data_IF_639515727075
#
_entry.id   IF_639515727075
#
_cell.length_a   1.000
_cell.length_b   1.000
_cell.length_c   1.000
_cell.angle_alpha   90.00
_cell.angle_beta   90.00
_cell.angle_gamma   90.00
#
_symmetry.space_group_name_H-M   'P 1'
#
loop_
_entity.id
_entity.type
_entity.pdbx_description
1 polymer ?
#
# COMPACT_ATOMS: atom_id res chain seq x y z
N UNK A 1 -9.04 26.40 -32.42
CA UNK A 1 -9.79 26.62 -31.08
C UNK A 1 -9.10 26.62 -30.35
N UNK A 2 -8.41 27.57 -29.10
CA UNK A 2 -7.72 26.91 -28.22
C UNK A 2 -8.27 28.13 -26.71
N UNK A 3 -9.26 27.64 -26.15
CA UNK A 3 -9.50 27.73 -24.52
C UNK A 3 -9.05 26.64 -23.78
N UNK A 4 -8.67 27.66 -22.33
CA UNK A 4 -8.83 27.68 -21.49
C UNK A 4 -7.51 26.86 -20.33
N UNK A 5 -6.75 27.60 -20.43
CA UNK A 5 -5.39 27.32 -19.45
C UNK A 5 -5.61 28.69 -18.22
N UNK A 6 -6.28 29.57 -17.89
CA UNK A 6 -5.81 30.95 -17.47
C UNK A 6 -6.49 30.42 -16.03
N UNK A 7 -7.66 30.06 -15.80
CA UNK A 7 -8.45 30.15 -14.77
C UNK A 7 -7.89 29.47 -13.09
N UNK A 8 -6.97 29.06 -13.19
CA UNK A 8 -6.42 28.54 -11.75
C UNK A 8 -5.46 28.83 -11.17
N UNK A 9 -5.05 30.06 -11.35
CA UNK A 9 -4.06 30.94 -10.78
C UNK A 9 -4.49 32.07 -10.06
N UNK A 10 -5.39 32.44 -9.90
CA UNK A 10 -6.87 34.38 -9.54
C UNK A 10 -7.09 33.01 -8.71
N UNK A 11 -7.57 31.81 -8.85
CA UNK A 11 -8.73 31.02 -7.65
C UNK A 11 -7.55 30.57 -6.44
N UNK A 12 -6.35 30.57 -6.49
CA UNK A 12 -5.68 30.41 -5.80
C UNK A 12 -4.84 31.09 -4.82
N UNK A 13 -4.82 32.12 -5.78
CA UNK A 13 -4.21 33.44 -4.86
C UNK A 13 -5.65 34.24 -3.89
N UNK A 14 -6.66 34.08 -4.54
CA UNK A 14 -7.90 34.46 -3.49
C UNK A 14 -8.09 33.96 -2.37
N UNK A 15 -7.84 32.44 -2.81
CA UNK A 15 -7.86 31.35 -1.47
C UNK A 15 -6.70 31.94 -0.73
N UNK A 16 -5.47 32.56 -0.78
CA UNK A 16 -4.71 32.28 0.12
C UNK A 16 -4.39 34.01 0.84
N UNK A 17 -5.15 34.41 0.05
CA UNK A 17 -5.50 35.77 0.64
C UNK A 17 -6.93 35.84 1.60
N UNK A 18 -7.41 34.96 1.58
CA UNK A 18 -8.67 35.04 1.99
C UNK A 18 -8.32 34.06 3.59
N UNK A 19 -7.50 32.81 3.19
CA UNK A 19 -7.15 32.06 4.74
C UNK A 19 -5.89 33.21 5.58
N UNK A 20 -4.73 33.62 4.54
CA UNK A 20 -4.33 35.23 5.28
C UNK A 20 -4.93 36.25 6.09
N UNK A 21 -6.36 36.51 5.76
CA UNK A 21 -6.78 37.42 5.62
C UNK A 21 -7.94 36.68 7.51
N UNK A 22 -8.45 35.68 7.60
CA UNK A 22 -8.31 34.91 8.49
C UNK A 22 -7.61 34.65 9.47
N UNK A 23 -6.21 34.56 8.92
CA UNK A 23 -5.69 34.30 10.50
C UNK A 23 -5.11 35.49 11.31
N UNK A 24 -5.33 36.63 10.35
CA UNK A 24 -5.01 37.58 11.05
C UNK A 24 -6.22 38.53 12.00
N UNK A 25 -7.46 38.38 11.67
CA UNK A 25 -8.83 37.98 12.15
C UNK A 25 -8.71 37.60 13.50
N UNK A 26 -8.19 36.42 13.48
CA UNK A 26 -8.07 35.19 14.68
C UNK A 26 -7.40 35.57 15.91
N UNK A 27 -6.10 35.75 15.18
CA UNK A 27 -4.90 36.62 15.82
C UNK A 27 -5.65 37.77 16.82
N UNK A 28 -6.59 38.86 16.15
CA UNK A 28 -6.74 40.19 16.79
C UNK A 28 -7.70 39.71 17.68
N UNK A 29 -8.69 39.09 17.36
CA UNK A 29 -9.69 38.66 18.41
C UNK A 29 -8.83 37.67 19.75
N UNK A 30 -7.97 37.12 19.66
CA UNK A 30 -7.50 36.57 20.67
C UNK A 30 -6.39 37.57 21.79
N UNK A 31 -5.95 38.43 20.94
CA UNK A 31 -5.55 39.82 21.60
C UNK A 31 -6.31 40.59 22.10
N UNK A 32 -7.52 40.71 21.72
CA UNK A 32 -8.73 41.60 22.25
C UNK A 32 -9.01 40.72 23.74
N UNK A 33 -9.09 39.34 23.06
CA UNK A 33 -9.85 38.29 24.33
C UNK A 33 -8.74 38.45 26.03
N UNK A 34 -7.50 38.51 25.50
CA UNK A 34 -6.34 38.53 26.35
C UNK A 34 -6.10 39.84 27.57
N UNK A 35 -6.74 41.03 26.87
CA UNK A 35 -7.01 42.09 27.42
C UNK A 35 -8.43 42.22 28.41
N UNK A 36 -9.21 42.03 27.77
CA UNK A 36 -10.28 41.53 28.21
C UNK A 36 -10.72 40.92 29.36
N UNK A 37 -9.40 40.18 29.93
CA UNK A 37 -9.73 38.64 31.05
C UNK A 37 -8.33 39.13 32.20
N UNK A 38 -7.58 40.74 32.27
CA UNK A 38 -6.90 41.04 32.93
C UNK A 38 -7.78 41.95 34.41
N UNK A 39 -9.14 42.25 34.05
CA UNK A 39 -9.76 43.01 35.37
C UNK A 39 -10.74 42.49 36.04
N UNK A 40 -10.12 41.30 36.98
CA UNK A 40 -11.26 40.51 37.69
C UNK A 40 -10.45 40.13 38.92
N UNK A 41 -10.40 40.21 39.99
CA UNK A 41 -9.75 40.06 41.23
C UNK A 41 -9.05 39.29 41.34
N UNK A 42 -8.37 39.78 42.55
CA UNK A 42 -7.57 39.35 43.44
C UNK A 42 -8.46 38.32 44.37
N UNK A 43 -7.74 36.66 44.71
CA UNK A 43 -7.12 36.32 45.64
C UNK A 43 -6.50 34.89 45.53
N UNK A 44 -5.22 34.80 46.59
CA UNK A 44 -4.43 33.96 46.13
C UNK A 44 -5.09 32.37 46.26
N UNK A 45 -3.99 31.68 45.16
CA UNK A 45 -3.44 30.03 45.37
C UNK A 45 -2.46 29.80 44.50
N UNK A 46 -1.33 29.69 45.13
CA UNK A 46 -0.29 29.61 44.20
C UNK A 46 -0.04 27.86 43.55
N UNK A 47 -0.23 27.86 42.53
CA UNK A 47 0.25 26.60 42.22
C UNK A 47 0.37 26.98 40.34
N UNK A 48 1.54 27.81 40.49
CA UNK A 48 2.43 27.72 38.86
C UNK A 48 2.92 26.48 38.37
N UNK A 49 2.03 25.68 38.01
CA UNK A 49 2.78 24.70 36.74
C UNK A 49 3.89 25.31 35.77
N UNK A 50 5.02 24.70 35.78
CA UNK A 50 6.46 25.07 35.01
C UNK A 50 5.65 25.04 33.66
N UNK A 51 6.32 26.04 32.68
CA UNK A 51 6.04 25.60 31.34
C UNK A 51 7.17 24.31 31.10
N UNK A 52 6.09 23.79 29.81
CA UNK A 52 6.91 22.44 29.39
C UNK A 52 8.54 22.19 29.23
N UNK A 53 9.03 21.35 30.05
CA UNK A 53 10.58 21.69 30.03
C UNK A 53 11.10 20.67 28.68
N UNK A 54 12.34 21.34 28.55
CA UNK A 54 12.75 20.13 27.27
C UNK A 54 12.98 19.04 27.79
N UNK A 55 12.73 18.08 27.61
CA UNK A 55 13.33 16.21 27.64
C UNK A 55 14.96 16.40 28.12
N UNK A 56 15.28 15.34 29.37
CA UNK A 56 16.25 15.77 29.36
C UNK A 56 17.24 15.12 28.84
N UNK A 57 18.87 15.69 28.84
CA UNK A 57 19.37 15.10 27.83
C UNK A 57 19.75 13.43 28.16
N UNK A 58 19.63 12.49 27.11
CA UNK A 58 19.86 10.71 27.13
C UNK A 58 18.61 10.44 26.95
N UNK A 59 17.55 11.26 26.93
CA UNK A 59 16.49 10.04 25.96
C UNK A 59 17.00 9.34 24.76
N UNK A 60 17.04 8.32 24.92
CA UNK A 60 17.36 7.19 23.92
C UNK A 60 16.36 7.34 22.32
N UNK A 61 15.23 7.88 23.17
CA UNK A 61 14.00 8.26 21.76
C UNK A 61 14.39 9.64 20.95
N UNK A 62 15.36 10.81 21.27
CA UNK A 62 16.04 11.98 20.95
C UNK A 62 15.65 11.47 19.08
N UNK A 63 16.84 10.41 18.94
CA UNK A 63 16.86 10.06 17.75
C UNK A 63 15.67 9.44 16.56
N UNK A 64 14.46 9.34 17.41
CA UNK A 64 13.42 9.27 16.67
C UNK A 64 12.67 10.24 16.54
N UNK A 65 12.70 11.33 17.11
CA UNK A 65 12.11 13.18 17.00
C UNK A 65 11.75 13.05 15.52
N UNK A 66 13.13 12.94 14.75
CA UNK A 66 12.64 13.06 13.16
C UNK A 66 11.86 12.31 12.28
N UNK A 67 11.84 11.56 13.01
CA UNK A 67 11.34 10.01 12.28
C UNK A 67 9.51 9.95 12.82
N UNK A 68 9.45 10.77 14.30
CA UNK A 68 8.34 11.24 14.52
C UNK A 68 7.31 12.25 14.05
N UNK A 69 7.92 13.29 13.12
CA UNK A 69 7.36 14.56 12.30
C UNK A 69 6.61 14.01 11.29
N UNK A 70 6.91 12.97 10.21
CA UNK A 70 5.91 12.40 8.99
C UNK A 70 5.43 11.62 9.58
N UNK A 71 5.48 10.60 10.39
CA UNK A 71 4.34 10.37 11.16
C UNK A 71 3.07 11.07 11.41
N UNK A 72 3.28 11.97 12.47
CA UNK A 72 2.48 12.65 12.69
C UNK A 72 1.73 13.25 11.23
N UNK A 73 2.11 14.07 10.72
CA UNK A 73 1.78 14.92 10.04
C UNK A 73 0.93 13.84 8.65
N UNK A 74 1.90 12.85 8.48
CA UNK A 74 1.05 11.52 7.38
C UNK A 74 -0.62 11.26 8.97
N UNK A 75 -0.38 11.34 9.79
CA UNK A 75 -1.55 11.22 10.95
C UNK A 75 -2.90 12.12 10.83
N UNK A 76 -2.49 13.19 10.91
CA UNK A 76 -3.21 14.63 10.67
C UNK A 76 -3.93 14.38 9.39
N UNK A 77 -2.84 14.61 8.28
CA UNK A 77 -3.84 14.37 6.53
C UNK A 77 -4.61 13.23 6.52
N UNK A 78 -4.23 12.01 7.16
CA UNK A 78 -4.90 11.04 6.79
C UNK A 78 -6.54 11.37 7.54
N UNK A 79 -6.14 11.91 8.88
CA UNK A 79 -7.28 12.10 9.61
C UNK A 79 -8.54 13.17 8.58
N UNK A 80 -7.70 14.24 8.06
CA UNK A 80 -8.76 15.21 7.43
C UNK A 80 -8.97 15.17 5.85
N UNK A 81 -8.09 13.72 5.34
CA UNK A 81 -8.79 13.07 3.76
C UNK A 81 -8.03 12.02 3.76
N UNK A 82 -8.85 10.35 4.75
CA UNK A 82 -8.77 9.67 4.68
C UNK A 82 -8.02 8.70 2.88
N UNK A 83 -9.40 9.19 2.27
CA UNK A 83 -9.71 8.78 0.89
C UNK A 83 -8.05 9.16 0.11
N UNK A 84 -7.75 10.27 -0.06
CA UNK A 84 -6.36 10.73 -1.23
C UNK A 84 -5.05 10.54 -0.19
N UNK A 85 -5.14 10.20 0.86
CA UNK A 85 -3.76 9.92 1.50
C UNK A 85 -3.84 8.13 1.33
N UNK A 86 -5.18 7.54 1.21
CA UNK A 86 -4.70 5.93 0.90
C UNK A 86 -4.46 5.62 -0.60
N UNK A 87 -4.89 6.78 -1.36
CA UNK A 87 -4.76 6.63 -2.68
C UNK A 87 -2.88 7.42 -3.03
N UNK A 88 -2.87 7.83 -2.67
CA UNK A 88 -1.52 8.34 -2.89
C UNK A 88 -0.60 7.28 -2.40
N UNK A 89 -0.31 6.67 -1.01
CA UNK A 89 0.14 6.10 -0.24
C UNK A 89 0.05 4.10 -0.88
N UNK A 90 -0.62 4.04 -1.41
CA UNK A 90 -0.93 2.69 -2.65
C UNK A 90 -0.35 3.11 -3.89
N UNK A 91 -0.37 4.35 -4.52
CA UNK A 91 0.63 3.92 -5.51
C UNK A 91 2.07 4.31 -5.56
N UNK A 92 2.70 5.12 -4.50
CA UNK A 92 4.04 4.71 -3.92
C UNK A 92 4.45 3.41 -3.28
N UNK A 93 3.25 2.44 -3.02
CA UNK A 93 3.26 1.27 -2.53
C UNK A 93 3.91 0.21 -3.34
N UNK A 94 2.87 0.12 -4.48
CA UNK A 94 2.95 -0.30 -6.07
C UNK A 94 4.17 -0.02 -6.57
N UNK A 95 4.08 1.37 -6.90
CA UNK A 95 5.53 1.36 -7.72
C UNK A 95 6.81 0.97 -7.04
N UNK A 96 7.07 1.37 -5.51
CA UNK A 96 8.25 0.84 -4.87
C UNK A 96 8.41 -0.67 -4.67
N UNK A 97 7.05 -1.15 -4.51
CA UNK A 97 6.82 -2.91 -5.12
C UNK A 97 7.74 -3.59 -5.90
N UNK A 98 6.64 -2.98 -7.35
CA UNK A 98 7.57 -3.22 -8.47
C UNK A 98 8.86 -2.96 -9.20
N UNK A 99 9.71 -1.67 -8.71
CA UNK A 99 10.58 -1.21 -8.30
C UNK A 99 11.42 -2.46 -7.74
N UNK A 100 11.22 -2.81 -6.40
CA UNK A 100 12.00 -3.27 -5.73
C UNK A 100 11.94 -4.98 -6.84
N UNK A 101 10.68 -5.62 -7.09
CA UNK A 101 10.40 -6.66 -7.50
C UNK A 101 11.52 -6.94 -8.74
N UNK A 102 11.16 -5.68 -9.76
CA UNK A 102 12.10 -5.73 -10.84
C UNK A 102 14.30 -5.60 -10.55
N UNK A 103 14.10 -4.93 -9.62
CA UNK A 103 15.36 -4.75 -9.28
C UNK A 103 16.12 -5.89 -8.68
N UNK A 104 15.39 -7.10 -7.79
CA UNK A 104 15.97 -8.02 -7.69
C UNK A 104 15.72 -9.26 -8.97
N UNK A 105 15.00 -8.84 -9.10
CA UNK A 105 14.97 -9.80 -10.86
C UNK A 105 16.14 -9.56 -11.59
N UNK A 106 16.33 -7.97 -11.92
CA UNK A 106 17.48 -7.71 -12.86
C UNK A 106 18.70 -8.47 -12.08
N UNK A 107 19.17 -7.92 -10.49
CA UNK A 107 20.40 -8.11 -10.21
C UNK A 107 20.38 -9.81 -9.91
N UNK A 108 19.62 -10.79 -10.03
CA UNK A 108 19.81 -12.49 -9.81
C UNK A 108 19.57 -12.95 -10.19
N UNK A 109 18.56 -12.59 -11.49
CA UNK A 109 18.34 -13.69 -12.41
C UNK A 109 18.47 -13.44 -13.87
N UNK A 110 18.57 -12.42 -14.35
CA UNK A 110 18.36 -11.85 -15.65
C UNK A 110 18.70 -10.61 -16.14
N UNK A 111 19.55 -10.37 -17.23
CA UNK A 111 20.26 -9.08 -17.83
C UNK A 111 19.52 -8.52 -18.57
N UNK A 112 17.96 -8.34 -18.29
CA UNK A 112 16.94 -7.56 -18.97
C UNK A 112 17.08 -5.95 -18.50
N UNK A 113 16.62 -5.42 -19.50
CA UNK A 113 16.35 -4.24 -19.37
C UNK A 113 15.41 -3.54 -18.48
N UNK A 114 15.34 -2.79 -17.48
CA UNK A 114 14.36 -1.87 -16.79
C UNK A 114 13.24 -1.89 -17.43
N UNK A 115 11.57 -2.77 -17.13
CA UNK A 115 10.57 -2.21 -18.14
C UNK A 115 9.34 -0.83 -17.18
N UNK A 116 9.36 0.21 -17.31
CA UNK A 116 8.65 1.00 -16.46
C UNK A 116 6.65 1.24 -17.09
N UNK A 117 6.78 0.56 -18.11
CA UNK A 117 5.58 0.18 -18.33
C UNK A 117 4.61 -0.75 -17.32
N UNK A 118 5.70 -1.72 -16.59
CA UNK A 118 5.04 -2.45 -15.49
C UNK A 118 5.22 -1.80 -14.39
N UNK A 119 5.39 -0.63 -14.47
CA UNK A 119 5.58 -0.04 -12.85
C UNK A 119 4.52 1.17 -12.88
N UNK A 120 3.73 1.19 -14.13
CA UNK A 120 2.55 1.87 -14.72
C UNK A 120 1.36 1.00 -14.30
N UNK A 121 2.11 -0.27 -15.17
CA UNK A 121 0.56 -1.39 -14.40
C UNK A 121 0.19 -1.47 -13.31
N UNK A 122 1.49 -1.60 -12.33
CA UNK A 122 1.06 -1.78 -11.05
C UNK A 122 0.69 -0.61 -10.23
N UNK A 123 0.87 0.49 -10.42
CA UNK A 123 0.10 2.00 -10.28
C UNK A 123 -0.97 1.88 -10.53
N UNK A 124 -1.46 1.60 -11.63
CA UNK A 124 -2.94 1.18 -11.43
C UNK A 124 -3.73 0.36 -10.88
N UNK A 125 -3.34 -1.11 -10.92
CA UNK A 125 -4.19 -1.74 -10.24
C UNK A 125 -3.57 -1.28 -8.84
N UNK A 126 -2.78 -0.62 -7.95
CA UNK A 126 -2.77 -0.04 -6.64
C UNK A 126 -3.97 0.90 -6.63
N UNK A 127 -3.95 2.24 -7.45
CA UNK A 127 -4.61 2.79 -7.39
C UNK A 127 -6.20 2.58 -7.68
N UNK A 128 -6.58 1.48 -8.62
CA UNK A 128 -7.94 1.15 -8.20
C UNK A 128 -8.19 -0.15 -6.73
N UNK A 129 -7.36 -0.45 -6.61
CA UNK A 129 -7.72 -1.47 -5.52
C UNK A 129 -7.67 -0.56 -4.01
N UNK A 130 -6.75 0.31 -3.96
CA UNK A 130 -6.85 1.40 -2.39
C UNK A 130 -8.11 1.40 -1.82
N UNK A 131 -9.58 1.72 -2.54
CA UNK A 131 -10.76 2.42 -2.29
C UNK A 131 -11.18 0.95 -1.62
N UNK A 132 -11.12 -0.25 -2.41
CA UNK A 132 -12.00 -1.58 -1.71
C UNK A 132 -11.25 -1.71 -0.73
N UNK A 133 -10.02 -1.45 -0.80
CA UNK A 133 -9.03 -2.17 0.39
C UNK A 133 -9.52 -1.44 1.57
N UNK A 134 -9.03 -0.62 1.45
CA UNK A 134 -9.63 0.62 2.70
C UNK A 134 -10.90 0.52 3.68
N UNK A 135 -12.27 0.03 2.66
CA UNK A 135 -13.31 -0.22 3.23
C UNK A 135 -13.37 -1.74 3.56
N UNK A 136 -12.85 -2.61 3.04
CA UNK A 136 -12.72 -3.82 3.48
C UNK A 136 -12.13 -3.43 4.91
N UNK A 137 -10.86 -2.66 5.47
CA UNK A 137 -10.24 -2.88 6.83
C UNK A 137 -11.16 -2.34 7.82
N UNK A 138 -11.97 -1.39 7.23
CA UNK A 138 -12.90 -0.43 8.02
C UNK A 138 -14.11 -1.48 8.85
N UNK A 139 -14.66 -2.22 7.60
CA UNK A 139 -15.61 -3.10 7.54
C UNK A 139 -15.04 -4.65 8.72
N UNK A 140 -13.95 -4.51 8.65
CA UNK A 140 -13.58 -5.74 9.52
C UNK A 140 -13.12 -5.21 10.77
N UNK A 141 -12.47 -3.79 11.13
CA UNK A 141 -12.31 -3.27 12.15
C UNK A 141 -14.38 -2.97 12.80
N UNK A 142 -15.10 -2.50 11.84
CA UNK A 142 -16.43 -2.44 13.16
C UNK A 142 -17.36 -3.59 12.86
N UNK A 143 -17.09 -5.05 12.04
CA UNK A 143 -18.42 -5.95 12.58
C UNK A 143 -17.60 -6.93 13.62
N UNK A 144 -16.43 -6.84 14.00
CA UNK A 144 -15.61 -7.80 14.52
C UNK A 144 -15.37 -7.25 16.04
N UNK A 145 -15.84 -6.71 16.82
CA UNK A 145 -15.70 -6.45 18.30
C UNK A 145 -15.96 -7.07 18.96
N UNK A 146 -15.31 -8.14 19.61
CA UNK A 146 -15.58 -9.21 20.80
C UNK A 146 -14.98 -8.53 22.39
N UNK A 147 -15.81 -9.06 23.15
CA UNK A 147 -15.10 -8.51 24.89
C UNK A 147 -13.95 -9.10 24.96
N UNK A 148 -13.14 -9.92 24.30
CA UNK A 148 -11.69 -10.33 24.24
C UNK A 148 -11.09 -10.31 23.23
N UNK A 149 -9.85 -9.26 23.65
CA UNK A 149 -9.24 -8.83 22.23
C UNK A 149 -8.69 -9.51 21.56
N UNK A 150 -7.92 -10.61 21.95
CA UNK A 150 -7.49 -12.15 21.26
C UNK A 150 -9.01 -12.61 20.27
N UNK A 151 -9.72 -12.70 20.85
CA UNK A 151 -10.60 -13.32 20.13
C UNK A 151 -11.15 -12.74 18.40
N UNK A 152 -11.34 -10.98 18.88
CA UNK A 152 -11.26 -10.76 17.55
C UNK A 152 -10.44 -10.19 16.59
N UNK A 153 -9.07 -10.63 17.05
CA UNK A 153 -7.50 -10.29 16.45
C UNK A 153 -7.78 -11.72 15.43
N UNK A 154 -8.19 -12.83 16.45
CA UNK A 154 -8.36 -14.19 15.18
C UNK A 154 -9.46 -14.43 14.50
N UNK A 155 -10.44 -13.74 14.76
CA UNK A 155 -11.36 -14.09 13.47
C UNK A 155 -11.05 -12.88 12.60
N UNK A 156 -10.43 -11.28 13.32
CA UNK A 156 -10.03 -10.68 11.58
C UNK A 156 -9.09 -11.55 10.93
N UNK A 157 -8.16 -12.21 11.44
CA UNK A 157 -7.22 -12.85 11.12
C UNK A 157 -7.92 -13.80 9.90
N UNK A 158 -8.98 -15.09 10.25
CA UNK A 158 -9.48 -16.16 9.67
C UNK A 158 -10.33 -15.56 8.51
N UNK A 159 -10.70 -14.17 8.66
CA UNK A 159 -11.82 -13.91 7.46
C UNK A 159 -10.99 -12.96 6.25
N UNK A 160 -10.14 -12.30 7.25
CA UNK A 160 -8.96 -11.96 6.31
C UNK A 160 -8.32 -13.20 5.13
N UNK A 161 -7.95 -14.20 5.62
CA UNK A 161 -7.20 -15.22 5.14
C UNK A 161 -7.73 -15.48 4.24
N UNK A 162 -9.37 -16.30 4.63
CA UNK A 162 -9.95 -16.97 3.94
C UNK A 162 -10.97 -15.88 2.79
N UNK A 163 -11.24 -14.82 3.36
CA UNK A 163 -12.25 -13.95 1.92
C UNK A 163 -11.04 -12.76 1.06
N UNK A 164 -10.39 -12.36 1.72
CA UNK A 164 -9.72 -10.88 1.38
C UNK A 164 -8.60 -11.52 0.38
N UNK A 165 -7.86 -12.48 1.35
CA UNK A 165 -6.32 -12.67 0.25
C UNK A 165 -6.96 -13.55 -1.19
N UNK A 166 -7.81 -14.41 -0.95
CA UNK A 166 -8.00 -15.42 -2.30
C UNK A 166 -8.49 -14.54 -3.18
N UNK A 167 -9.46 -13.24 -3.23
CA UNK A 167 -10.27 -12.19 -3.88
C UNK A 167 -9.35 -11.15 -4.53
N UNK A 168 -8.57 -10.90 -3.56
CA UNK A 168 -7.57 -9.41 -3.65
C UNK A 168 -6.06 -10.78 -4.29
N UNK A 169 -5.79 -11.89 -4.48
CA UNK A 169 -4.56 -12.09 -4.92
C UNK A 169 -5.63 -12.41 -6.54
N UNK A 170 -6.54 -13.32 -6.66
CA UNK A 170 -7.28 -12.91 -8.23
C UNK A 170 -7.67 -11.72 -8.85
N UNK A 171 -7.69 -11.23 -8.68
CA UNK A 171 -7.63 -9.43 -8.90
C UNK A 171 -6.75 -8.99 -9.22
N UNK A 172 -5.44 -9.19 -8.40
CA UNK A 172 -4.18 -8.58 -8.39
C UNK A 172 -3.41 -9.71 -9.67
N UNK A 173 -3.48 -10.40 -9.74
CA UNK A 173 -2.69 -11.60 -11.27
C UNK A 173 -3.76 -11.68 -12.40
N UNK A 174 -4.93 -11.32 -11.98
CA UNK A 174 -6.03 -11.45 -13.20
C UNK A 174 -5.79 -9.89 -13.98
N UNK A 175 -5.57 -8.81 -12.72
CA UNK A 175 -5.29 -7.44 -13.77
C UNK A 175 -3.96 -7.42 -13.93
N UNK A 176 -3.21 -7.88 -13.35
CA UNK A 176 -1.53 -7.92 -13.73
C UNK A 176 -1.67 -8.35 -14.91
N UNK A 177 -2.57 -9.91 -15.33
CA UNK A 177 -2.30 -10.51 -17.38
C UNK A 177 -3.25 -9.71 -17.81
N UNK A 178 -4.12 -8.94 -17.93
CA UNK A 178 -5.38 -8.32 -18.30
C UNK A 178 -4.55 -6.51 -18.85
N UNK A 179 -3.62 -6.18 -18.34
CA UNK A 179 -2.71 -5.34 -18.64
C UNK A 179 -1.38 -5.54 -19.05
N UNK A 180 -0.94 -6.69 -19.14
CA UNK A 180 0.34 -7.05 -19.51
C UNK A 180 -1.09 -7.23 -21.14
N UNK A 181 -1.78 -7.27 -21.56
CA UNK A 181 -2.62 -7.82 -23.24
C UNK A 181 -2.94 -9.20 -23.01
N UNK A 182 -2.73 -10.02 -21.82
CA UNK A 182 -3.30 -11.26 -21.78
C UNK A 182 -4.42 -11.89 -21.78
N UNK A 183 -4.93 -12.83 -22.59
CA UNK A 183 -6.57 -13.03 -22.83
C UNK A 183 -7.08 -13.42 -21.71
N UNK A 184 -8.11 -13.95 -22.23
CA UNK A 184 -8.93 -14.56 -20.29
C UNK A 184 -8.72 -16.00 -19.89
N UNK A 185 -8.82 -16.31 -21.20
CA UNK A 185 -8.15 -17.85 -20.86
C UNK A 185 -6.97 -18.21 -20.25
N UNK A 186 -5.96 -16.98 -20.11
CA UNK A 186 -4.40 -16.83 -19.87
C UNK A 186 -4.61 -16.56 -18.36
N UNK A 187 -5.61 -15.33 -18.33
CA UNK A 187 -5.64 -14.89 -16.56
C UNK A 187 -6.33 -16.53 -15.77
N UNK A 188 -7.40 -16.69 -16.42
CA UNK A 188 -7.79 -18.32 -15.54
C UNK A 188 -7.01 -19.22 -15.48
N UNK A 189 -5.80 -19.77 -16.48
CA UNK A 189 -4.86 -20.29 -16.13
C UNK A 189 -4.02 -19.70 -15.06
N UNK A 190 -3.77 -18.82 -15.03
CA UNK A 190 -2.99 -18.30 -14.32
C UNK A 190 -3.27 -17.75 -12.61
N UNK A 191 -4.14 -17.69 -12.56
CA UNK A 191 -5.26 -17.28 -11.32
C UNK A 191 -5.42 -18.78 -10.72
N UNK A 192 -5.86 -19.65 -11.70
CA UNK A 192 -5.74 -21.56 -10.92
C UNK A 192 -4.32 -21.75 -10.39
N UNK A 193 -3.17 -21.81 -11.33
CA UNK A 193 -1.97 -21.79 -11.16
C UNK A 193 -1.38 -21.35 -9.42
N UNK A 194 -1.50 -20.00 -9.64
CA UNK A 194 -0.54 -18.97 -9.09
C UNK A 194 -1.29 -18.55 -7.46
N UNK A 195 -2.67 -18.05 -7.45
CA UNK A 195 -3.62 -18.23 -6.07
C UNK A 195 -3.61 -19.28 -5.09
N UNK A 196 -3.71 -20.46 -5.27
CA UNK A 196 -3.05 -21.85 -4.20
C UNK A 196 -2.34 -21.47 -3.55
N UNK A 197 -0.84 -21.65 -4.34
CA UNK A 197 0.35 -21.55 -4.02
C UNK A 197 0.57 -20.26 -3.18
N UNK A 198 0.08 -19.00 -3.53
CA UNK A 198 0.11 -17.99 -2.84
C UNK A 198 -0.34 -17.76 -1.35
N UNK A 199 -1.71 -18.30 -1.48
CA UNK A 199 -2.60 -18.18 -0.38
C UNK A 199 -1.72 -19.23 0.53
N UNK A 200 -1.37 -20.67 0.12
CA UNK A 200 -0.80 -21.27 1.09
C UNK A 200 0.29 -20.59 1.89
N UNK A 201 1.13 -19.66 1.28
CA UNK A 201 2.49 -19.02 1.76
C UNK A 201 2.24 -17.87 2.39
N UNK A 202 1.03 -17.34 1.92
CA UNK A 202 0.26 -16.32 2.48
C UNK A 202 -0.03 -16.30 3.91
N UNK A 203 -0.76 -18.58 4.06
CA UNK A 203 -1.27 -18.19 5.23
C UNK A 203 -0.15 -18.63 6.61
N UNK A 204 1.32 -18.59 6.41
CA UNK A 204 2.50 -18.68 6.93
C UNK A 204 3.13 -17.87 7.07
N UNK A 205 2.79 -16.62 6.40
CA UNK A 205 3.48 -15.07 6.81
C UNK A 205 2.98 -13.96 7.63
N UNK A 206 1.68 -14.23 6.28
CA UNK A 206 0.55 -13.35 7.07
C UNK A 206 -0.02 -13.16 8.25
N UNK A 207 -0.23 -14.04 8.82
CA UNK A 207 -0.48 -14.46 10.61
C UNK A 207 -0.31 -13.44 11.62
N UNK A 208 1.48 -13.11 11.48
CA UNK A 208 2.30 -12.79 12.18
C UNK A 208 2.07 -11.58 12.28
N UNK A 209 2.20 -10.82 10.68
CA UNK A 209 2.19 -9.49 10.67
C UNK A 209 0.66 -9.18 10.92
N UNK A 210 -0.42 -9.62 11.00
CA UNK A 210 -1.70 -9.25 11.23
C UNK A 210 -1.86 -9.13 12.80
N UNK A 211 -1.17 -9.78 13.00
CA UNK A 211 -1.46 -9.90 14.71
C UNK A 211 -0.37 -8.68 15.72
N UNK A 212 0.78 -8.13 15.60
CA UNK A 212 1.77 -7.33 14.87
C UNK A 212 0.68 -6.42 14.78
N UNK A 213 0.29 -5.97 13.42
CA UNK A 213 -0.19 -4.71 13.10
C UNK A 213 -1.72 -4.36 14.02
N UNK A 214 -2.44 -5.38 13.98
CA UNK A 214 -3.61 -4.75 14.88
C UNK A 214 -3.00 -4.49 16.73
N UNK A 215 -2.38 -4.89 16.90
CA UNK A 215 -1.74 -4.98 18.16
C UNK A 215 -0.66 -3.67 18.34
N UNK A 216 -0.21 -3.16 17.76
CA UNK A 216 1.15 -2.01 17.90
C UNK A 216 0.77 -1.17 16.75
N UNK A 217 0.11 -1.06 15.69
CA UNK A 217 -0.27 -0.23 14.65
C UNK A 217 -1.81 0.77 14.63
N UNK A 218 -1.81 1.68 14.81
CA UNK A 218 -3.51 2.54 15.29
C UNK A 218 -4.22 1.70 13.55
N UNK A 219 -5.78 1.90 13.54
CA UNK A 219 -6.18 1.69 12.55
C UNK A 219 -6.06 1.77 11.50
N UNK A 220 -6.20 3.20 11.48
CA UNK A 220 -6.09 4.39 10.65
C UNK A 220 -4.46 4.13 9.52
N UNK A 221 -3.52 3.77 10.37
CA UNK A 221 -2.30 3.70 9.70
C UNK A 221 -1.80 1.98 9.54
N UNK A 222 -2.71 1.23 9.66
CA UNK A 222 -2.72 -0.39 9.09
C UNK A 222 -2.99 -0.67 7.87
N UNK A 223 -4.01 0.00 7.00
CA UNK A 223 -3.62 -0.38 5.44
C UNK A 223 -2.43 -0.44 4.91
N UNK A 224 -1.73 1.18 4.94
CA UNK A 224 0.04 1.38 4.60
C UNK A 224 1.05 0.70 5.08
N UNK A 225 0.54 0.49 6.45
CA UNK A 225 1.76 -0.64 7.14
C UNK A 225 2.13 -1.79 6.11
N UNK A 226 0.60 -2.42 6.21
CA UNK A 226 0.14 -3.65 5.17
C UNK A 226 0.54 -3.43 3.59
N UNK A 227 0.71 -2.18 3.31
CA UNK A 227 1.44 -2.09 2.25
C UNK A 227 2.80 -2.09 2.10
N UNK A 228 3.38 -1.63 3.20
CA UNK A 228 4.84 -1.88 3.17
C UNK A 228 5.06 -2.87 3.50
N UNK A 229 5.01 -4.31 4.18
CA UNK A 229 5.21 -5.43 3.96
C UNK A 229 5.03 -6.04 2.57
N UNK A 230 3.58 -5.63 2.37
CA UNK A 230 3.53 -6.12 0.47
C UNK A 230 4.73 -6.31 -0.56
N UNK A 231 5.31 -4.85 -0.14
CA UNK A 231 6.42 -4.43 -1.34
C UNK A 231 7.19 -5.72 -1.28
N UNK A 232 7.63 -6.00 0.30
CA UNK A 232 8.85 -6.67 0.50
C UNK A 232 8.27 -8.51 0.06
N UNK A 233 7.19 -8.59 0.31
CA UNK A 233 5.80 -10.12 0.04
C UNK A 233 6.06 -10.12 -1.52
N UNK A 234 6.04 -9.10 -2.09
CA UNK A 234 6.00 -9.42 -3.92
C UNK A 234 7.20 -9.49 -4.46
N UNK A 235 8.03 -8.95 -3.37
CA UNK A 235 9.87 -8.99 -4.31
C UNK A 235 9.89 -10.67 -3.95
N UNK A 236 9.97 -11.51 -2.79
CA UNK A 236 10.04 -12.30 -2.11
C UNK A 236 8.94 -13.56 -2.94
N UNK A 237 7.93 -13.40 -3.43
CA UNK A 237 7.63 -14.27 -4.03
C UNK A 237 7.87 -14.40 -5.63
N UNK A 238 8.30 -13.10 -6.13
CA UNK A 238 8.95 -13.49 -7.40
C UNK A 238 10.71 -13.78 -7.56
N UNK A 239 11.05 -13.74 -6.31
CA UNK A 239 12.61 -14.88 -5.98
C UNK A 239 11.89 -16.08 -5.64
N UNK A 240 10.84 -16.30 -5.05
CA UNK A 240 10.46 -17.94 -4.90
C UNK A 240 10.13 -18.71 -6.16
N UNK A 241 9.33 -17.92 -6.94
CA UNK A 241 8.82 -18.81 -8.25
C UNK A 241 9.76 -18.80 -9.08
N UNK A 242 10.67 -17.87 -9.23
CA UNK A 242 12.14 -18.08 -10.26
C UNK A 242 12.92 -19.02 -9.66
N UNK A 243 13.20 -19.08 -8.52
CA UNK A 243 14.04 -20.17 -7.62
C UNK A 243 13.46 -21.79 -7.95
N UNK A 244 12.14 -21.77 -8.04
CA UNK A 244 11.52 -22.88 -8.03
C UNK A 244 11.72 -23.32 -10.03
N UNK A 245 11.41 -22.23 -10.50
CA UNK A 245 11.25 -22.46 -12.06
C UNK A 245 13.21 -23.12 -12.34
N UNK A 246 13.66 -22.41 -12.02
CA UNK A 246 15.38 -22.29 -11.71
C UNK A 246 15.58 -23.31 -11.71
N UNK A 247 14.99 -24.50 -10.55
CA UNK A 247 15.50 -25.69 -9.77
C UNK A 247 14.52 -26.91 -10.89
N UNK A 248 13.50 -26.67 -11.02
CA UNK A 248 12.86 -27.59 -12.38
C UNK A 248 13.58 -27.52 -13.26
N UNK A 249 13.93 -26.88 -14.03
CA UNK A 249 15.47 -26.71 -15.47
C UNK A 249 16.72 -27.70 -14.79
N UNK A 250 17.13 -27.33 -13.55
CA UNK A 250 18.13 -27.99 -13.22
C UNK A 250 17.85 -29.24 -13.37
N UNK A 251 16.56 -30.06 -13.11
CA UNK A 251 16.35 -31.41 -12.34
C UNK A 251 16.07 -31.96 -14.13
N UNK A 252 15.31 -31.07 -14.87
CA UNK A 252 15.15 -31.50 -16.33
C UNK A 252 16.45 -31.75 -16.98
N UNK A 253 17.37 -30.97 -16.59
CA UNK A 253 19.07 -30.91 -17.31
C UNK A 253 19.53 -32.00 -16.77
N UNK A 254 19.95 -32.06 -15.45
CA UNK A 254 20.14 -33.42 -14.58
C UNK A 254 19.68 -34.97 -15.30
N UNK A 255 18.09 -34.66 -15.31
CA UNK A 255 17.70 -35.55 -16.04
C UNK A 255 17.52 -36.00 -17.98
N UNK A 256 18.20 -35.63 -18.63
CA UNK A 256 18.49 -35.86 -19.41
C UNK A 256 17.53 -35.57 -20.68
N UNK A 257 16.79 -34.37 -20.41
CA UNK A 257 15.88 -34.14 -21.92
C UNK A 257 16.09 -32.80 -22.55
N UNK A 258 16.16 -33.24 -23.76
CA UNK A 258 16.49 -32.14 -24.83
C UNK A 258 15.02 -31.03 -24.96
N UNK A 259 15.41 -29.89 -25.08
CA UNK A 259 14.47 -29.11 -24.77
C UNK A 259 13.57 -28.66 -26.08
N UNK A 260 11.97 -29.43 -25.65
CA UNK A 260 11.23 -29.92 -26.50
C UNK A 260 10.70 -28.21 -27.20
N UNK A 261 10.91 -28.46 -28.65
CA UNK A 261 10.74 -27.24 -29.45
C UNK A 261 9.29 -27.47 -29.49
N UNK A 262 8.46 -26.27 -29.11
CA UNK A 262 6.89 -26.01 -28.25
C UNK A 262 6.13 -25.73 -29.99
N UNK A 263 5.80 -26.86 -30.50
CA UNK A 263 4.93 -27.31 -31.75
C UNK A 263 4.39 -25.67 -32.03
N UNK A 264 4.65 -25.34 -33.76
CA UNK A 264 3.61 -24.51 -34.40
C UNK A 264 4.58 -24.81 -35.96
N UNK A 265 3.59 -26.24 -36.15
CA UNK A 265 3.25 -26.72 -37.15
C UNK A 265 2.40 -27.61 -37.20
N UNK A 266 0.90 -27.48 -37.96
CA UNK A 266 -0.18 -27.82 -37.87
C UNK A 266 -1.03 -27.31 -38.17
N UNK A 267 -1.04 -26.85 -39.40
CA UNK A 267 -1.70 -25.72 -40.18
C UNK A 267 -1.26 -25.40 -41.32
N UNK A 268 -0.81 -26.70 -42.22
CA UNK A 268 -0.31 -26.17 -43.51
C UNK A 268 -0.09 -27.15 -43.90
N UNK A 269 -0.79 -28.25 -44.19
CA UNK A 269 -0.20 -29.54 -45.30
C UNK A 269 -1.66 -30.60 -44.90
N UNK A 270 -3.16 -29.98 -45.73
CA UNK A 270 -4.13 -30.53 -45.83
C UNK A 270 -4.98 -29.78 -47.24
N UNK A 271 -4.02 -29.28 -47.75
CA UNK A 271 -4.99 -29.21 -49.61
C UNK A 271 -4.02 -29.29 -50.35
N UNK A 272 -4.11 -30.59 -50.74
CA UNK A 272 -2.82 -30.96 -52.19
C UNK A 272 -2.83 -32.46 -51.91
N UNK A 273 -3.25 -33.26 -52.78
CA UNK A 273 -3.67 -34.53 -53.24
C UNK A 273 -4.92 -35.42 -52.79
N UNK A 274 -5.77 -35.07 -53.18
CA UNK A 274 -6.31 -36.24 -54.66
C UNK A 274 -7.18 -37.48 -54.21
N UNK A 275 -8.27 -37.62 -55.04
CA UNK A 275 -8.34 -37.17 -56.82
C UNK A 275 -9.48 -37.29 -56.92
#
# INVERSE_FOLDING_TARGET
MTFAFFAGRSTVRRLHQTVQRNIFRQHRKESTRSQKSGNSNNNASNSTSPPPQPPPPGSYHAWLAPLKIPFRAYSTMQARSPLTVQLESSLIIYFLGDLCSQLVQTSYFTTSRYEPIRGLRAMIIGGISSIPSYKWFMWLGRNFNYDKHWKGLVVKILVSQSIFTPVFNTYFFGMQTLLAGGGWREVKERVVRTVPTSWVNSCKFWPMITAFTFTFIRPVNRNVFSGFIAIGWQTYLSWLNRSAEAALKAKEMAQGGVPGKRKKRSGNEKAEQNP
#
